data_IF_513107421284
#
_entry.id   IF_513107421284
#
_cell.length_a   1.000
_cell.length_b   1.000
_cell.length_c   1.000
_cell.angle_alpha   90.00
_cell.angle_beta   90.00
_cell.angle_gamma   90.00
#
_symmetry.space_group_name_H-M   'P 1'
#
loop_
_entity.id
_entity.type
_entity.pdbx_description
1 polymer ?
#
# COMPACT_ATOMS: atom_id res chain seq x y z
N UNK A 1 20.74 -13.05 2.19
CA UNK A 1 19.40 -13.22 2.43
C UNK A 1 18.85 -13.59 1.42
N UNK A 2 17.83 -14.72 1.13
CA UNK A 2 17.83 -15.46 -0.21
C UNK A 2 16.18 -14.35 -0.66
N UNK A 3 16.73 -13.62 -1.74
CA UNK A 3 15.68 -13.25 -2.27
C UNK A 3 14.14 -14.00 -2.90
N UNK A 4 14.52 -15.37 -2.62
CA UNK A 4 13.13 -15.92 -3.03
C UNK A 4 12.53 -16.12 -1.57
N UNK A 5 13.29 -16.20 -0.53
CA UNK A 5 11.96 -16.38 0.64
C UNK A 5 11.19 -15.23 0.67
N UNK A 6 11.85 -14.07 0.17
CA UNK A 6 10.98 -12.82 0.21
C UNK A 6 9.65 -13.08 -0.61
N UNK A 7 10.06 -13.05 -1.83
CA UNK A 7 9.05 -13.41 -2.71
C UNK A 7 8.01 -14.77 -2.49
N UNK A 8 8.41 -15.55 -2.09
CA UNK A 8 7.89 -16.74 -1.56
C UNK A 8 7.01 -16.21 -0.55
N UNK A 9 7.39 -15.44 0.06
CA UNK A 9 6.39 -15.17 1.64
C UNK A 9 5.11 -13.47 0.95
N UNK A 10 6.10 -13.15 0.01
CA UNK A 10 5.02 -12.21 -0.90
C UNK A 10 3.98 -12.64 -1.61
N UNK A 11 4.28 -13.50 -2.55
CA UNK A 11 3.41 -14.63 -3.25
C UNK A 11 2.25 -15.52 -2.13
N UNK A 12 2.63 -15.77 -1.20
CA UNK A 12 2.05 -16.56 -0.77
C UNK A 12 0.87 -15.98 0.30
N UNK A 13 1.47 -14.77 0.64
CA UNK A 13 0.35 -13.42 1.10
C UNK A 13 -0.56 -13.18 0.56
N UNK A 14 -0.11 -12.92 -0.82
CA UNK A 14 -0.87 -12.44 -1.34
C UNK A 14 -2.31 -13.37 -2.36
N UNK A 15 -1.86 -14.83 -2.57
CA UNK A 15 -2.81 -15.33 -2.38
C UNK A 15 -3.78 -16.17 -1.32
N UNK A 16 -3.24 -15.88 0.23
CA UNK A 16 -4.26 -15.90 1.51
C UNK A 16 -5.51 -14.67 1.56
N UNK A 17 -4.77 -13.16 0.99
CA UNK A 17 -5.52 -12.36 1.02
C UNK A 17 -6.37 -12.65 -0.48
N UNK A 18 -6.23 -13.18 -1.29
CA UNK A 18 -7.20 -13.71 -2.44
C UNK A 18 -8.44 -14.44 -1.47
N UNK A 19 -8.15 -15.08 -0.54
CA UNK A 19 -9.59 -15.73 0.26
C UNK A 19 -9.91 -14.57 1.38
N UNK A 20 -9.26 -13.30 1.28
CA UNK A 20 -10.19 -12.76 2.68
C UNK A 20 -11.57 -12.25 1.80
N UNK A 21 -12.20 -11.94 2.62
CA UNK A 21 -13.63 -11.46 2.14
C UNK A 21 -13.19 -9.80 1.56
N UNK A 22 -14.12 -9.39 0.64
CA UNK A 22 -13.90 -8.03 0.16
C UNK A 22 -14.34 -7.25 1.02
N UNK A 23 -15.25 -7.44 2.09
CA UNK A 23 -15.85 -6.54 3.05
C UNK A 23 -14.61 -6.41 3.97
N UNK A 24 -13.96 -7.56 4.00
CA UNK A 24 -13.05 -6.99 5.10
C UNK A 24 -11.57 -6.43 4.73
N UNK A 25 -11.22 -6.89 3.45
CA UNK A 25 -10.46 -5.75 2.42
C UNK A 25 -10.98 -4.01 2.55
N UNK A 26 -12.37 -3.92 2.19
CA UNK A 26 -12.82 -2.85 2.08
C UNK A 26 -12.29 -1.95 3.53
N UNK A 27 -13.07 -2.84 4.56
CA UNK A 27 -12.67 -1.81 6.30
C UNK A 27 -11.70 -1.57 6.72
N UNK A 28 -10.96 -3.07 6.17
CA UNK A 28 -9.30 -2.35 6.87
C UNK A 28 -8.54 -1.75 5.78
N UNK A 29 -8.72 -1.58 4.90
CA UNK A 29 -7.54 -0.75 3.70
C UNK A 29 -8.14 0.19 2.66
N UNK A 30 -8.95 0.23 2.87
CA UNK A 30 -9.92 1.16 1.96
C UNK A 30 -10.96 2.21 2.63
N UNK A 31 -11.67 1.92 3.88
CA UNK A 31 -12.04 3.12 5.13
C UNK A 31 -11.54 4.23 5.17
N UNK A 32 -10.56 4.00 6.26
CA UNK A 32 -9.55 4.53 6.70
C UNK A 32 -9.01 5.81 5.76
N UNK A 33 -7.99 4.97 4.58
CA UNK A 33 -7.80 6.17 3.39
C UNK A 33 -8.70 6.90 2.97
N UNK A 34 -9.57 6.60 2.55
CA UNK A 34 -10.72 7.11 1.99
C UNK A 34 -11.39 8.12 2.76
N UNK A 35 -11.74 7.90 4.30
CA UNK A 35 -12.30 8.82 4.87
C UNK A 35 -11.04 10.11 5.41
N UNK A 36 -9.61 10.08 5.58
CA UNK A 36 -8.55 10.49 5.38
C UNK A 36 -8.55 11.60 4.27
N UNK A 37 -9.05 11.28 3.11
CA UNK A 37 -8.36 11.65 2.30
C UNK A 37 -9.94 13.03 1.93
N UNK A 38 -10.78 12.12 2.18
CA UNK A 38 -12.14 12.77 2.16
C UNK A 38 -12.31 14.31 2.99
N UNK A 39 -11.62 14.29 4.15
CA UNK A 39 -11.58 15.06 4.96
C UNK A 39 -10.27 15.83 4.67
N UNK A 40 -9.29 15.37 4.34
CA UNK A 40 -8.41 16.54 3.63
C UNK A 40 -8.71 17.61 2.50
N UNK A 41 -9.83 17.28 2.11
CA UNK A 41 -10.62 17.70 1.16
C UNK A 41 -12.02 18.32 1.11
N UNK A 42 -11.95 18.62 2.84
CA UNK A 42 -13.46 19.01 3.48
C UNK A 42 -14.58 18.44 2.73
N UNK A 43 -14.77 17.27 2.34
CA UNK A 43 -15.76 16.96 1.42
C UNK A 43 -16.32 15.73 2.39
N UNK A 44 -17.74 15.32 1.93
CA UNK A 44 -18.69 14.38 2.74
C UNK A 44 -17.90 12.79 2.18
N UNK A 45 -17.96 11.93 2.61
CA UNK A 45 -17.53 10.71 2.38
C UNK A 45 -19.31 9.91 1.55
N UNK A 46 -19.03 9.61 0.53
CA UNK A 46 -20.49 8.60 0.78
C UNK A 46 -20.84 7.39 1.37
N UNK A 47 -21.18 6.93 2.09
CA UNK A 47 -21.24 5.31 2.70
C UNK A 47 -22.77 4.27 1.77
N UNK A 48 -22.61 3.05 1.31
CA UNK A 48 -21.54 2.34 1.90
C UNK A 48 -20.48 2.37 -0.03
N UNK A 49 -20.51 3.54 -0.73
CA UNK A 49 -19.42 3.13 -1.91
C UNK A 49 -17.94 3.64 -1.48
N UNK A 50 -17.67 4.25 -0.66
CA UNK A 50 -16.42 4.73 -0.16
C UNK A 50 -16.07 5.88 -1.61
N UNK A 51 -17.08 6.67 -1.66
CA UNK A 51 -16.67 7.33 -2.71
C UNK A 51 -17.33 9.04 -2.23
N UNK A 52 -16.43 10.48 -2.67
CA UNK A 52 -16.08 11.24 -2.39
C UNK A 52 -15.99 12.72 -3.82
N UNK A 53 -16.19 13.76 -3.88
CA UNK A 53 -16.28 14.18 -4.81
C UNK A 53 -15.58 15.74 -4.66
N UNK A 54 -14.34 15.83 -5.04
CA UNK A 54 -13.24 16.96 -4.89
C UNK A 54 -13.00 17.09 -6.43
N UNK A 55 -12.73 18.82 -6.67
CA UNK A 55 -12.53 19.22 -7.32
C UNK A 55 -12.77 19.23 -9.20
N UNK A 56 -14.56 18.43 -9.21
CA UNK A 56 -15.27 18.00 -9.98
C UNK A 56 -15.21 16.78 -10.25
N UNK A 57 -13.91 15.87 -9.85
CA UNK A 57 -13.67 14.33 -9.82
C UNK A 57 -14.37 13.38 -8.53
N UNK A 58 -15.14 12.74 -9.01
CA UNK A 58 -15.99 11.62 -8.03
C UNK A 58 -14.64 10.32 -7.82
N UNK A 59 -14.18 10.36 -6.85
CA UNK A 59 -13.06 9.05 -6.62
C UNK A 59 -14.32 8.12 -5.49
N UNK A 60 -14.14 7.20 -6.16
CA UNK A 60 -14.75 5.73 -5.53
C UNK A 60 -13.96 4.70 -5.07
N UNK A 61 -13.70 4.11 -3.90
CA UNK A 61 -12.57 3.53 -3.32
C UNK A 61 -12.71 2.32 -3.60
N UNK A 62 -12.55 1.16 -4.47
CA UNK A 62 -12.60 0.45 -4.89
C UNK A 62 -11.55 -0.51 -4.29
N UNK A 63 -11.88 -2.08 -3.40
CA UNK A 63 -11.10 -3.02 -3.28
C UNK A 63 -9.92 -3.22 -3.96
N UNK A 64 -9.46 -3.01 -5.27
CA UNK A 64 -8.79 -2.44 -5.93
C UNK A 64 -7.65 -1.67 -5.61
N UNK A 65 -8.45 -0.94 -5.01
CA UNK A 65 -7.42 0.54 -4.96
C UNK A 65 -6.88 0.21 -3.23
N UNK A 66 -7.20 -0.86 -2.57
CA UNK A 66 -6.63 -0.81 -1.16
C UNK A 66 -5.25 -1.10 -0.73
N UNK A 67 -4.42 -1.69 -2.07
CA UNK A 67 -2.81 -1.41 -1.99
C UNK A 67 -2.38 -2.89 -1.35
N UNK A 68 -3.01 -3.64 -1.66
CA UNK A 68 -2.93 -5.28 -1.01
C UNK A 68 -1.68 -6.20 -1.32
N UNK A 69 -1.44 -5.61 -2.46
CA UNK A 69 -0.26 -5.88 -2.96
C UNK A 69 1.46 -5.27 -2.90
N UNK A 70 0.84 -4.29 -2.14
CA UNK A 70 2.18 -3.41 -1.21
C UNK A 70 2.13 -3.47 0.58
N UNK A 71 0.64 -3.79 0.81
CA UNK A 71 0.73 -5.05 1.76
C UNK A 71 1.40 -6.15 1.77
N UNK A 72 1.44 -6.87 1.06
CA UNK A 72 1.67 -8.47 1.10
C UNK A 72 3.44 -8.15 1.04
N UNK A 73 3.98 -7.26 0.07
CA UNK A 73 5.34 -6.98 -0.23
C UNK A 73 6.22 -6.05 1.18
N UNK A 74 5.10 -5.25 1.43
CA UNK A 74 5.69 -4.98 2.49
C UNK A 74 5.91 -5.81 3.71
N UNK A 75 4.69 -6.19 4.29
CA UNK A 75 5.02 -7.49 5.12
C UNK A 75 5.80 -8.49 5.34
N UNK A 76 5.75 -9.29 4.24
CA UNK A 76 7.00 -10.00 3.80
C UNK A 76 8.02 -9.60 3.84
N UNK A 77 8.91 -8.36 3.14
CA UNK A 77 9.89 -7.43 3.29
C UNK A 77 10.34 -6.98 4.73
N UNK A 78 9.60 -6.71 5.68
CA UNK A 78 9.80 -6.42 7.33
C UNK A 78 10.06 -7.66 8.50
N UNK A 79 8.85 -8.68 7.63
CA UNK A 79 9.27 -10.26 8.66
C UNK A 79 10.94 -11.07 8.41
N UNK A 80 10.72 -10.55 6.59
CA UNK A 80 12.34 -11.39 7.00
C UNK A 80 13.16 -10.25 7.31
N UNK A 81 13.34 -9.09 7.11
CA UNK A 81 13.96 -7.90 7.37
C UNK A 81 14.56 -8.16 8.97
N UNK A 82 12.78 -7.73 9.95
CA UNK A 82 13.06 -8.19 10.97
C UNK A 82 13.57 -9.43 11.86
N UNK A 83 13.39 -10.28 10.87
CA UNK A 83 13.88 -11.90 11.33
C UNK A 83 15.35 -12.01 11.33
N UNK A 84 16.20 -11.61 10.49
CA UNK A 84 17.15 -11.43 10.26
C UNK A 84 18.18 -11.13 12.01
N UNK A 85 17.26 -10.19 12.11
CA UNK A 85 17.97 -9.08 13.19
C UNK A 85 17.78 -9.56 14.51
N UNK A 86 16.51 -9.80 14.68
CA UNK A 86 15.71 -10.48 16.23
C UNK A 86 14.65 -11.10 16.08
N UNK A 87 14.31 -12.27 16.16
CA UNK A 87 13.00 -12.93 15.67
C UNK A 87 11.93 -12.41 16.56
N UNK A 88 11.66 -11.77 18.11
CA UNK A 88 10.80 -10.87 18.87
C UNK A 88 10.69 -9.72 17.91
N UNK A 89 11.16 -9.23 16.84
CA UNK A 89 10.70 -8.08 15.63
C UNK A 89 9.90 -8.76 14.68
N UNK A 90 9.57 -9.78 14.96
CA UNK A 90 8.76 -10.24 13.33
C UNK A 90 7.16 -9.99 13.86
N UNK A 91 6.47 -9.92 15.03
CA UNK A 91 5.38 -9.22 15.37
C UNK A 91 5.26 -7.98 15.18
N UNK A 92 6.14 -7.04 14.97
CA UNK A 92 5.96 -5.74 14.79
C UNK A 92 5.81 -5.33 13.15
N UNK A 93 6.19 -6.83 12.67
CA UNK A 93 6.50 -6.47 11.09
C UNK A 93 4.69 -6.28 10.42
N UNK A 94 3.62 -6.79 11.21
CA UNK A 94 2.49 -6.88 11.07
C UNK A 94 1.65 -4.62 10.82
N UNK A 95 1.72 -4.20 12.37
CA UNK A 95 1.26 -3.25 12.42
C UNK A 95 2.27 -2.12 11.58
N UNK A 96 3.27 -2.49 11.53
CA UNK A 96 3.81 -1.44 10.92
C UNK A 96 3.87 -1.86 9.15
N UNK A 97 3.68 -2.90 8.21
CA UNK A 97 3.02 -2.84 7.54
C UNK A 97 1.73 -2.63 6.88
N UNK A 98 1.42 -2.42 7.96
CA UNK A 98 -0.73 -2.00 7.99
C UNK A 98 -0.55 -0.52 7.99
N UNK A 99 0.26 -0.06 8.88
CA UNK A 99 0.39 1.85 9.00
C UNK A 99 0.98 2.39 7.84
N UNK A 100 2.10 1.81 7.38
CA UNK A 100 2.58 2.25 6.15
C UNK A 100 1.65 2.33 4.90
N UNK A 101 0.72 0.88 4.92
CA UNK A 101 0.07 0.57 3.48
C UNK A 101 -0.84 2.08 3.70
N UNK A 102 -1.80 2.05 4.82
CA UNK A 102 -2.72 2.72 4.93
C UNK A 102 -2.12 4.21 4.80
N UNK A 103 -0.83 4.61 5.22
CA UNK A 103 -0.44 6.34 4.84
C UNK A 103 -0.29 6.32 3.71
N UNK A 104 0.14 5.53 2.79
CA UNK A 104 0.85 5.76 1.55
C UNK A 104 -0.45 5.65 0.88
N UNK A 105 -1.61 4.92 0.81
CA UNK A 105 -2.78 4.77 0.30
C UNK A 105 -3.68 5.92 -0.03
N UNK A 106 -3.23 6.52 1.53
CA UNK A 106 -3.98 8.08 1.78
C UNK A 106 -3.61 8.84 1.28
N UNK A 107 -1.71 9.25 0.83
CA UNK A 107 -1.19 10.11 0.00
C UNK A 107 -1.54 9.59 -1.57
N UNK A 108 -1.85 8.69 -1.94
CA UNK A 108 -1.86 8.41 -2.97
C UNK A 108 -3.57 8.73 -3.44
N UNK A 109 -4.87 8.87 -2.64
CA UNK A 109 -6.10 8.94 -2.78
C UNK A 109 -6.13 10.31 -2.54
N UNK A 110 -5.28 11.13 -1.93
CA UNK A 110 -4.90 12.69 -2.12
C UNK A 110 -4.37 12.98 -3.27
N UNK A 111 -3.50 12.72 -3.86
CA UNK A 111 -2.63 13.07 -4.93
C UNK A 111 -3.48 12.49 -6.33
N UNK A 112 -4.93 11.38 -6.37
CA UNK A 112 -5.41 10.79 -7.08
C UNK A 112 -6.50 12.12 -8.00
N UNK A 113 -6.90 12.71 -6.80
CA UNK A 113 -7.66 13.93 -7.06
C UNK A 113 -7.31 14.85 -8.53
N UNK A 114 -6.22 15.95 -8.04
CA UNK A 114 -6.10 16.69 -8.98
C UNK A 114 -5.10 16.24 -10.52
N UNK A 115 -4.53 15.08 -10.08
CA UNK A 115 -3.85 14.25 -11.68
C UNK A 115 -5.36 14.15 -12.31
N UNK A 116 -6.18 12.99 -12.07
CA UNK A 116 -7.50 12.74 -12.87
C UNK A 116 -8.64 14.09 -13.11
N UNK A 117 -8.22 15.10 -12.68
CA UNK A 117 -8.81 16.44 -13.07
C UNK A 117 -8.39 16.94 -14.32
N UNK A 118 -6.95 16.40 -14.93
CA UNK A 118 -6.01 16.95 -16.07
C UNK A 118 -6.68 15.97 -16.87
N UNK A 119 -6.60 14.59 -16.78
CA UNK A 119 -6.40 13.87 -17.59
C UNK A 119 -7.87 12.94 -18.26
N UNK A 120 -8.10 12.67 -19.60
CA UNK A 120 -9.59 12.47 -19.85
C UNK A 120 -9.70 11.12 -19.52
N UNK A 121 -11.22 10.73 -19.00
CA UNK A 121 -11.60 9.36 -18.68
C UNK A 121 -11.43 8.06 -18.96
N UNK A 122 -10.98 8.00 -20.41
CA UNK A 122 -10.42 6.81 -21.07
C UNK A 122 -9.41 6.43 -19.83
N UNK A 123 -8.25 7.28 -19.70
CA UNK A 123 -6.82 7.39 -18.98
C UNK A 123 -6.55 6.98 -17.72
N UNK A 124 -8.03 7.17 -16.96
CA UNK A 124 -8.13 6.65 -15.57
C UNK A 124 -7.28 6.03 -15.08
N UNK A 125 -7.73 4.61 -15.82
CA UNK A 125 -6.69 3.69 -15.47
C UNK A 125 -5.60 3.36 -15.14
N UNK A 126 -4.72 3.85 -16.21
CA UNK A 126 -3.37 3.70 -16.30
C UNK A 126 -3.02 4.71 -15.26
N UNK A 127 -3.91 6.16 -14.96
CA UNK A 127 -3.31 7.55 -13.87
C UNK A 127 -3.11 6.70 -12.57
N UNK A 128 -4.15 5.72 -12.31
CA UNK A 128 -4.65 4.81 -11.28
C UNK A 128 -2.86 4.03 -11.10
N UNK A 129 -2.56 3.61 -11.69
CA UNK A 129 -1.49 2.17 -11.71
C UNK A 129 -0.32 3.41 -11.67
N UNK A 130 0.19 4.57 -12.46
CA UNK A 130 0.99 5.36 -12.59
C UNK A 130 1.51 5.36 -11.28
N UNK A 131 0.35 6.36 -10.59
CA UNK A 131 0.20 7.12 -8.89
C UNK A 131 0.41 6.06 -8.15
N UNK A 132 -0.26 4.58 -8.13
CA UNK A 132 0.46 4.05 -7.08
C UNK A 132 1.58 3.54 -7.43
N UNK A 133 2.09 2.95 -8.58
CA UNK A 133 3.95 2.42 -8.76
C UNK A 133 4.79 3.94 -8.11
N UNK A 134 4.67 5.18 -8.27
CA UNK A 134 5.01 6.71 -7.94
C UNK A 134 5.00 6.19 -6.69
N UNK A 135 4.05 5.91 -5.46
CA UNK A 135 3.74 6.30 -4.16
C UNK A 135 4.65 4.97 -3.85
N UNK A 136 4.38 3.57 -4.16
CA UNK A 136 4.61 2.67 -3.59
C UNK A 136 6.20 1.91 -3.49
N UNK A 137 6.72 1.94 -4.91
CA UNK A 137 7.99 1.18 -5.57
C UNK A 137 9.09 2.27 -4.97
N UNK A 138 9.12 3.17 -4.50
CA UNK A 138 9.63 4.18 -3.72
C UNK A 138 10.49 3.46 -2.38
N UNK A 139 8.96 3.38 -2.15
CA UNK A 139 9.55 2.86 -0.46
C UNK A 139 9.19 1.52 -0.46
N UNK A 140 9.33 0.45 -1.27
CA UNK A 140 9.96 -0.85 -0.93
C UNK A 140 11.31 -0.90 -1.38
N UNK A 141 11.84 -0.03 -2.73
CA UNK A 141 13.17 0.26 -2.62
C UNK A 141 13.96 0.70 -1.53
N UNK A 142 13.57 1.67 -0.62
CA UNK A 142 13.28 2.15 0.85
C UNK A 142 13.99 1.22 1.71
N UNK A 143 12.72 -0.15 1.75
CA UNK A 143 12.72 -0.78 2.57
C UNK A 143 13.65 -1.81 2.34
N UNK A 144 13.75 -2.08 1.27
CA UNK A 144 14.78 -3.09 0.95
C UNK A 144 15.93 -2.63 1.11
N UNK A 145 16.54 -1.25 1.13
CA UNK A 145 17.82 -1.11 0.68
C UNK A 145 18.30 -1.26 2.16
N UNK A 146 16.98 -0.43 3.35
CA UNK A 146 17.78 -0.31 4.94
C UNK A 146 17.59 -1.44 5.79
N UNK A 147 16.86 -2.62 4.42
CA UNK A 147 16.40 -4.11 5.99
C UNK A 147 17.57 -5.03 5.20
N UNK A 148 17.88 -4.85 4.21
CA UNK A 148 18.73 -6.38 3.50
C UNK A 148 19.92 -5.28 2.65
N UNK A 149 19.97 -4.34 2.18
CA UNK A 149 21.12 -4.00 1.27
C UNK A 149 22.21 -3.52 2.43
N UNK A 150 22.26 -3.67 3.73
CA UNK A 150 23.35 -3.04 4.43
C UNK A 150 23.74 -4.16 4.76
N UNK A 151 23.86 -5.68 4.57
CA UNK A 151 24.44 -6.72 5.11
C UNK A 151 25.48 -7.11 4.39
N UNK A 152 25.91 -6.89 2.92
CA UNK A 152 26.79 -6.76 2.15
C UNK A 152 27.83 -6.25 1.92
N UNK A 153 27.91 -4.71 2.74
CA UNK A 153 28.87 -3.80 2.73
C UNK A 153 29.90 -4.08 3.96
N UNK A 154 29.36 -4.76 4.98
CA UNK A 154 30.65 -4.67 6.14
C UNK A 154 30.46 -6.89 6.57
N UNK A 155 30.58 -7.85 4.95
CA UNK A 155 31.35 -8.94 5.22
C UNK A 155 32.60 -8.97 4.25
N UNK A 156 32.81 -8.23 3.71
CA UNK A 156 34.38 -7.94 3.63
C UNK A 156 35.55 -7.54 4.03
N UNK A 157 35.62 -6.83 5.32
CA UNK A 157 36.74 -6.24 5.65
C UNK A 157 37.29 -7.76 7.27
#
# INVERSE_FOLDING_TARGET
MNLARWLIGAVGLKIALAFVSTDLIRTVFCWLPARLAAAYYDVPLALPELAFRAHGVTLAVAPSCAGTDFFAMALSLLAVGFGVRRRAFVVLALPAALILTLTLNTFRLIALVPVESVFPKSEVPIVHLAVGVVFFLPVLCLLWYTLLGKGKLHGNA
#
